data_IF_177606060314
#
_entry.id   IF_177606060314
#
_cell.length_a   1.000
_cell.length_b   1.000
_cell.length_c   1.000
_cell.angle_alpha   90.00
_cell.angle_beta   90.00
_cell.angle_gamma   90.00
#
_symmetry.space_group_name_H-M   'P 1'
#
loop_
_entity.id
_entity.type
_entity.pdbx_description
1 polymer ?
#
# COMPACT_ATOMS: atom_id res chain seq x y z
N UNK A 1 -30.49 64.52 21.57
CA UNK A 1 -29.18 63.53 21.84
C UNK A 1 -29.89 62.38 20.54
N UNK A 2 -30.21 63.03 19.32
CA UNK A 2 -30.35 61.90 18.21
C UNK A 2 -30.08 61.79 16.28
N UNK A 3 -28.96 63.15 16.56
CA UNK A 3 -28.32 63.28 15.27
C UNK A 3 -26.49 63.22 15.32
N UNK A 4 -26.03 62.86 16.14
CA UNK A 4 -24.45 62.62 16.28
C UNK A 4 -24.14 60.77 16.31
N UNK A 5 -25.32 60.08 16.16
CA UNK A 5 -24.62 58.87 15.32
C UNK A 5 -25.07 58.33 13.86
N UNK A 6 -25.75 59.48 13.32
CA UNK A 6 -25.29 59.01 11.82
C UNK A 6 -24.43 59.06 10.85
N UNK A 7 -23.69 59.65 11.55
CA UNK A 7 -21.82 60.47 10.49
C UNK A 7 -20.74 59.81 10.67
N UNK A 8 -20.75 58.04 12.03
CA UNK A 8 -19.62 57.74 11.72
C UNK A 8 -19.65 56.46 11.51
N UNK A 9 -20.62 55.89 10.48
CA UNK A 9 -20.86 54.70 9.23
C UNK A 9 -20.65 55.07 7.80
N UNK A 10 -19.92 55.77 7.44
CA UNK A 10 -19.31 56.42 6.06
C UNK A 10 -18.15 56.56 5.67
N UNK A 11 -17.22 56.06 7.00
CA UNK A 11 -15.67 56.34 6.64
C UNK A 11 -15.40 54.70 6.42
N UNK A 12 -15.52 53.67 6.73
CA UNK A 12 -15.40 51.75 6.57
C UNK A 12 -15.37 51.53 5.08
N UNK A 13 -15.78 52.15 3.87
CA UNK A 13 -15.48 51.74 2.77
C UNK A 13 -14.64 52.49 1.64
N UNK A 14 -13.53 52.60 2.15
CA UNK A 14 -12.53 52.88 0.85
C UNK A 14 -11.39 52.24 1.55
N UNK A 15 -10.84 50.79 1.79
CA UNK A 15 -9.60 50.40 2.03
C UNK A 15 -10.21 49.14 0.91
N UNK A 16 -10.39 49.67 -0.35
CA UNK A 16 -10.20 48.76 -1.41
C UNK A 16 -8.56 47.89 -1.17
N UNK A 17 -8.96 46.71 -1.60
CA UNK A 17 -8.04 45.36 -1.19
C UNK A 17 -7.33 45.51 -2.73
N UNK A 18 -5.99 46.41 -2.58
CA UNK A 18 -4.99 46.45 -3.79
C UNK A 18 -4.43 45.07 -3.50
N UNK A 19 -5.04 44.16 -3.74
CA UNK A 19 -4.23 42.54 -4.12
C UNK A 19 -3.36 43.01 -5.35
N UNK A 20 -2.57 43.51 -4.94
CA UNK A 20 -1.29 43.20 -5.99
C UNK A 20 -0.95 41.34 -6.27
N UNK A 21 -1.33 41.33 -7.57
CA UNK A 21 -1.20 40.20 -8.37
C UNK A 21 0.50 40.38 -8.30
N UNK A 22 1.04 38.99 -7.22
CA UNK A 22 2.40 39.13 -8.13
C UNK A 22 2.26 38.82 -8.78
N UNK A 23 2.31 39.12 -10.16
CA UNK A 23 3.08 38.51 -11.48
C UNK A 23 4.44 37.87 -10.68
N UNK A 24 4.45 36.50 -10.89
CA UNK A 24 5.52 35.60 -10.27
C UNK A 24 6.44 35.80 -11.91
N UNK A 25 7.30 36.21 -11.34
CA UNK A 25 8.65 36.35 -12.15
C UNK A 25 8.81 34.90 -13.07
N UNK A 26 8.97 35.10 -14.15
CA UNK A 26 9.09 33.91 -15.04
C UNK A 26 10.64 33.55 -14.65
N UNK A 27 11.16 32.64 -13.86
CA UNK A 27 12.30 32.20 -13.81
C UNK A 27 12.83 31.84 -15.07
N UNK A 28 13.73 32.64 -15.65
CA UNK A 28 14.40 32.82 -17.02
C UNK A 28 15.15 31.38 -16.90
N UNK A 29 15.95 30.70 -15.92
CA UNK A 29 16.57 29.49 -15.72
C UNK A 29 15.60 28.26 -15.40
N UNK A 30 14.28 28.22 -15.82
CA UNK A 30 13.68 27.23 -15.41
C UNK A 30 13.73 25.78 -16.35
N UNK A 31 14.52 25.18 -16.38
CA UNK A 31 14.55 23.88 -17.33
C UNK A 31 13.18 23.71 -17.94
N UNK A 32 12.97 23.53 -19.42
CA UNK A 32 12.00 23.34 -20.07
C UNK A 32 12.04 21.71 -20.52
N UNK A 33 11.41 21.12 -19.68
CA UNK A 33 11.26 19.49 -20.50
C UNK A 33 10.57 18.76 -21.40
N UNK A 34 10.95 18.33 -22.26
CA UNK A 34 10.08 18.10 -23.40
C UNK A 34 9.68 16.55 -22.94
N UNK A 35 8.00 16.00 -23.40
CA UNK A 35 7.47 14.64 -22.89
C UNK A 35 8.46 13.67 -24.02
N UNK A 36 9.41 12.82 -24.14
CA UNK A 36 9.76 12.67 -25.58
C UNK A 36 8.93 11.01 -25.71
N UNK A 37 8.45 10.16 -24.67
CA UNK A 37 7.65 9.11 -24.25
C UNK A 37 6.63 9.44 -23.37
N UNK A 38 5.84 8.71 -23.02
CA UNK A 38 4.74 8.58 -21.89
C UNK A 38 4.22 7.41 -21.74
N UNK A 39 4.89 6.59 -21.14
CA UNK A 39 4.13 5.14 -20.93
C UNK A 39 2.59 5.09 -20.32
N UNK A 40 1.97 4.35 -20.65
CA UNK A 40 0.28 3.90 -19.75
C UNK A 40 0.90 3.78 -18.42
N UNK A 41 0.00 4.75 -16.90
CA UNK A 41 -0.07 4.02 -15.87
C UNK A 41 -1.08 3.84 -15.37
N UNK A 42 -1.67 2.98 -14.28
CA UNK A 42 -3.18 2.70 -13.59
C UNK A 42 -2.77 4.30 -12.57
N UNK A 43 -3.60 3.90 -11.99
CA UNK A 43 -4.32 5.28 -10.73
C UNK A 43 -2.91 5.14 -9.63
N UNK A 44 -2.85 6.28 -9.40
CA UNK A 44 -1.82 6.66 -8.12
C UNK A 44 -2.91 5.65 -6.76
N UNK A 45 -2.24 5.27 -5.90
CA UNK A 45 -2.88 5.45 -4.92
C UNK A 45 -2.26 5.88 -3.18
N UNK A 46 -2.73 5.49 -2.22
CA UNK A 46 -2.04 5.89 -1.16
C UNK A 46 -1.76 5.00 -0.39
N UNK A 47 -0.21 5.16 0.42
CA UNK A 47 0.20 3.80 1.01
C UNK A 47 -0.04 4.43 3.05
N UNK A 48 -0.44 5.52 3.00
CA UNK A 48 -0.77 5.94 3.71
C UNK A 48 0.86 5.95 4.58
N UNK A 49 -0.25 5.12 6.37
CA UNK A 49 1.50 5.32 7.68
C UNK A 49 1.49 3.63 7.39
N UNK A 50 1.67 2.80 6.57
CA UNK A 50 2.26 1.70 6.01
C UNK A 50 3.84 1.71 6.00
N UNK A 51 4.21 0.84 6.32
CA UNK A 51 5.75 0.58 5.47
C UNK A 51 5.85 -0.24 4.24
N UNK A 52 4.75 -0.37 3.51
CA UNK A 52 4.48 -1.22 2.17
C UNK A 52 4.56 -0.43 1.05
N UNK A 53 5.56 0.63 0.95
CA UNK A 53 6.06 1.19 -0.36
C UNK A 53 6.58 0.78 -1.51
N UNK A 54 7.12 -0.87 -0.85
CA UNK A 54 7.69 -1.46 -1.76
C UNK A 54 6.55 -2.45 -2.82
N UNK A 55 5.50 -3.13 -1.99
CA UNK A 55 4.44 -3.81 -2.66
C UNK A 55 3.59 -2.95 -3.53
N UNK A 56 3.31 -1.55 -3.07
CA UNK A 56 2.43 -0.39 -3.78
C UNK A 56 3.15 0.16 -5.12
N UNK A 57 4.88 0.08 -5.28
CA UNK A 57 5.41 0.65 -5.99
C UNK A 57 5.47 -0.58 -7.15
N UNK A 58 5.94 -1.54 -6.58
CA UNK A 58 6.19 -2.91 -7.38
C UNK A 58 4.70 -3.61 -8.35
N UNK A 59 3.68 -3.58 -7.44
CA UNK A 59 2.07 -4.29 -8.17
C UNK A 59 1.69 -2.72 -9.07
N UNK A 60 2.04 -1.42 -8.82
CA UNK A 60 1.90 -0.37 -9.92
C UNK A 60 2.19 -0.31 -10.95
N UNK A 61 3.75 -0.82 -11.04
CA UNK A 61 4.80 -1.15 -12.36
C UNK A 61 4.21 -2.37 -12.55
N UNK A 62 3.98 -3.32 -12.33
CA UNK A 62 2.86 -4.44 -12.87
C UNK A 62 2.17 -4.48 -13.22
N UNK A 63 1.04 -3.42 -12.55
CA UNK A 63 0.04 -2.85 -13.59
C UNK A 63 0.22 -2.40 -15.04
N UNK A 64 0.97 -1.52 -14.70
CA UNK A 64 1.50 -0.48 -16.12
C UNK A 64 1.92 -1.34 -16.93
N UNK A 65 2.79 -2.56 -16.87
CA UNK A 65 3.76 -3.54 -17.75
C UNK A 65 1.86 -4.37 -17.97
N UNK A 66 1.23 -4.97 -17.40
CA UNK A 66 -0.06 -5.44 -17.57
C UNK A 66 -0.84 -4.70 -18.96
N UNK A 67 -1.09 -3.12 -18.51
CA UNK A 67 -2.04 -2.46 -19.24
C UNK A 67 -1.17 -2.27 -20.46
N UNK A 68 0.12 -2.06 -20.79
CA UNK A 68 1.16 -2.14 -22.16
C UNK A 68 1.00 -3.15 -23.16
N UNK A 69 0.79 -3.94 -22.14
CA UNK A 69 0.82 -5.69 -22.89
C UNK A 69 -0.61 -6.13 -23.48
N UNK A 70 -1.61 -5.76 -22.65
CA UNK A 70 -3.02 -6.67 -22.61
C UNK A 70 -3.82 -4.94 -23.14
N UNK A 71 -3.79 -3.92 -23.21
CA UNK A 71 -4.84 -3.10 -23.21
C UNK A 71 -5.85 -3.50 -21.75
N UNK A 72 -5.43 -3.94 -20.88
CA UNK A 72 -6.16 -3.92 -19.26
C UNK A 72 -5.79 -3.50 -18.48
N UNK A 73 -6.80 -3.09 -17.69
CA UNK A 73 -6.42 -2.94 -16.00
C UNK A 73 -6.96 -2.96 -15.26
N UNK A 74 -5.95 -3.55 -14.43
CA UNK A 74 -6.48 -4.22 -12.63
C UNK A 74 -5.74 -3.48 -11.86
N UNK A 75 -6.51 -3.62 -10.58
CA UNK A 75 -6.29 -3.48 -9.34
C UNK A 75 -5.72 -4.39 -8.28
N UNK A 76 -4.54 -4.13 -8.68
CA UNK A 76 -3.71 -5.82 -7.22
C UNK A 76 -4.32 -5.49 -5.67
N UNK A 77 -4.46 -6.21 -5.12
CA UNK A 77 -3.89 -6.23 -3.55
C UNK A 77 -2.66 -6.27 -2.81
N UNK A 78 -1.83 -5.49 -2.47
CA UNK A 78 -0.75 -5.03 -1.46
C UNK A 78 -1.33 -5.78 -0.53
N UNK A 79 -2.61 -5.39 0.12
CA UNK A 79 -2.15 -6.14 1.74
C UNK A 79 -2.33 -7.72 1.61
N UNK A 80 -2.68 -8.40 0.08
CA UNK A 80 -2.71 -9.68 -0.31
C UNK A 80 -0.76 -10.04 -0.10
N UNK A 81 -0.45 -9.44 -0.76
CA UNK A 81 1.37 -9.19 -0.44
C UNK A 81 1.65 -8.89 0.86
N UNK A 82 1.54 -7.94 1.52
CA UNK A 82 1.87 -7.80 2.51
C UNK A 82 1.44 -8.98 3.66
N UNK A 83 0.57 -9.83 3.49
CA UNK A 83 0.04 -10.97 4.41
C UNK A 83 0.97 -12.11 3.61
N UNK A 84 0.92 -12.18 3.29
CA UNK A 84 1.66 -13.62 2.80
C UNK A 84 3.13 -13.24 3.07
N UNK A 85 3.93 -11.94 2.57
CA UNK A 85 5.92 -11.86 2.99
C UNK A 85 5.85 -11.82 4.22
N UNK A 86 4.90 -11.38 4.90
CA UNK A 86 5.56 -11.00 6.77
C UNK A 86 5.17 -12.28 7.28
N UNK A 87 4.38 -13.45 6.96
CA UNK A 87 4.45 -14.93 7.30
C UNK A 87 5.48 -16.02 6.75
N UNK A 88 5.53 -15.24 5.68
CA UNK A 88 7.28 -16.05 5.04
C UNK A 88 8.44 -15.60 6.32
N UNK A 89 8.55 -14.12 6.14
CA UNK A 89 9.60 -13.34 7.33
C UNK A 89 9.54 -14.02 8.42
N UNK A 90 8.26 -13.67 8.95
CA UNK A 90 8.47 -14.53 10.31
C UNK A 90 9.11 -15.58 10.85
N UNK A 91 8.38 -16.77 9.50
CA UNK A 91 9.15 -18.33 9.34
C UNK A 91 10.59 -18.22 9.43
N UNK A 92 11.54 -17.05 8.57
CA UNK A 92 13.02 -17.40 8.26
C UNK A 92 13.51 -16.22 9.82
N UNK A 93 12.66 -15.73 10.70
CA UNK A 93 13.11 -15.10 11.59
C UNK A 93 13.14 -15.85 12.93
N UNK A 94 12.17 -16.53 12.63
CA UNK A 94 12.43 -17.75 13.88
C UNK A 94 13.02 -18.93 13.65
N UNK A 95 13.20 -19.12 12.62
CA UNK A 95 14.53 -20.26 11.91
C UNK A 95 15.89 -19.71 12.14
N UNK A 96 15.76 -18.80 11.82
CA UNK A 96 17.33 -17.51 12.23
C UNK A 96 17.50 -17.71 13.71
N UNK A 97 16.46 -17.88 14.77
CA UNK A 97 16.56 -17.07 16.34
C UNK A 97 16.93 -15.97 16.45
N UNK A 98 16.23 -14.96 15.71
CA UNK A 98 16.00 -13.43 15.24
C UNK A 98 17.07 -12.86 14.62
N UNK A 99 18.09 -13.40 14.56
CA UNK A 99 18.96 -13.07 13.63
C UNK A 99 18.74 -12.64 12.59
N UNK A 100 17.56 -12.38 12.13
CA UNK A 100 17.05 -11.61 10.42
C UNK A 100 16.39 -10.45 11.09
N UNK A 101 16.42 -9.35 10.18
CA UNK A 101 15.74 -8.38 10.28
C UNK A 101 13.93 -8.06 10.01
N UNK A 102 13.04 -8.27 11.55
CA UNK A 102 11.63 -8.23 10.43
C UNK A 102 11.25 -6.77 10.81
N UNK A 103 10.96 -6.23 9.93
CA UNK A 103 10.20 -5.26 9.44
C UNK A 103 9.01 -5.03 8.33
N UNK A 104 8.74 -3.40 8.55
CA UNK A 104 7.64 -3.75 7.54
C UNK A 104 7.92 -3.45 5.73
N UNK A 105 9.31 -3.27 6.12
CA UNK A 105 9.96 -2.65 4.31
C UNK A 105 9.68 -3.94 3.58
N UNK A 106 10.02 -4.12 2.17
CA UNK A 106 10.32 -5.04 1.46
C UNK A 106 11.21 -4.93 0.32
N UNK A 107 11.02 -5.53 -0.56
CA UNK A 107 11.75 -5.59 -1.94
C UNK A 107 11.21 -5.63 -3.44
N UNK A 108 11.22 -5.16 -4.53
CA UNK A 108 10.69 -5.67 -5.56
C UNK A 108 10.82 -7.40 -5.89
N UNK A 109 11.58 -7.81 -5.02
CA UNK A 109 11.58 -9.49 -6.12
C UNK A 109 10.79 -10.05 -4.77
N UNK A 110 10.56 -9.26 -3.34
CA UNK A 110 9.37 -9.98 -2.18
C UNK A 110 7.99 -10.26 -2.98
N UNK A 111 7.34 -9.18 -3.55
CA UNK A 111 6.46 -9.20 -4.56
C UNK A 111 6.38 -9.65 -5.61
N UNK A 112 7.61 -10.50 -6.22
CA UNK A 112 7.61 -11.55 -7.46
C UNK A 112 8.05 -12.62 -6.59
N UNK A 113 8.16 -12.98 -6.00
CA UNK A 113 8.33 -14.13 -5.21
C UNK A 113 6.96 -14.80 -4.63
N UNK A 114 6.03 -13.68 -3.85
CA UNK A 114 5.22 -13.76 -3.12
C UNK A 114 3.74 -13.97 -4.26
N UNK A 115 4.09 -14.02 -5.40
CA UNK A 115 2.66 -13.85 -6.47
C UNK A 115 3.74 -14.74 -7.18
N UNK A 116 4.91 -15.54 -7.18
CA UNK A 116 4.97 -16.97 -7.78
C UNK A 116 4.58 -17.90 -6.93
N UNK A 117 4.95 -17.55 -5.90
CA UNK A 117 4.26 -19.02 -4.65
C UNK A 117 3.02 -19.17 -4.44
N UNK A 118 2.11 -17.72 -4.29
CA UNK A 118 1.19 -17.82 -3.81
C UNK A 118 0.10 -17.09 -5.04
N UNK A 119 0.51 -16.54 -5.88
CA UNK A 119 -0.48 -15.56 -6.85
C UNK A 119 -0.82 -14.12 -6.04
N UNK A 120 -1.76 -13.30 -6.97
CA UNK A 120 -2.28 -12.65 -6.03
C UNK A 120 -4.07 -12.14 -6.72
N UNK A 121 -4.80 -11.16 -5.65
CA UNK A 121 -6.20 -11.54 -6.19
C UNK A 121 -6.20 -9.81 -6.48
N UNK A 122 -7.51 -9.30 -7.15
CA UNK A 122 -7.47 -8.24 -7.23
C UNK A 122 -7.83 -7.26 -6.30
N UNK A 123 -7.72 -6.20 -5.50
CA UNK A 123 -8.23 -5.76 -4.31
C UNK A 123 -9.26 -5.65 -3.60
N UNK A 124 -10.59 -5.83 -4.51
CA UNK A 124 -11.90 -5.96 -4.22
C UNK A 124 -12.19 -7.42 -3.92
N UNK A 125 -11.07 -8.55 -3.89
CA UNK A 125 -11.89 -9.87 -3.59
C UNK A 125 -11.16 -9.94 -1.89
N UNK A 126 -10.34 -8.94 -1.22
CA UNK A 126 -10.06 -8.56 0.06
C UNK A 126 -10.40 -7.21 0.95
N UNK A 127 -10.75 -7.38 2.40
CA UNK A 127 -11.18 -5.54 2.57
C UNK A 127 -10.12 -4.24 1.91
N UNK A 128 -10.88 -3.26 1.65
CA UNK A 128 -9.95 -2.37 1.42
C UNK A 128 -8.93 -2.15 2.83
N UNK A 129 -7.63 -1.59 2.36
CA UNK A 129 -6.93 -1.11 3.56
C UNK A 129 -7.14 -0.41 4.45
N UNK A 130 -7.37 -0.48 6.05
CA UNK A 130 -7.44 0.40 6.93
C UNK A 130 -8.95 0.17 7.41
N UNK A 131 -10.00 -1.10 6.70
CA UNK A 131 -11.34 -0.99 7.15
C UNK A 131 -11.55 -2.09 8.30
N UNK A 132 -10.59 -3.13 8.43
CA UNK A 132 -10.53 -3.52 9.15
C UNK A 132 -10.37 -2.97 10.51
N UNK A 133 -9.48 -1.73 11.22
CA UNK A 133 -8.96 -1.16 12.01
C UNK A 133 -9.98 0.14 12.09
N UNK A 134 -10.98 0.50 11.19
CA UNK A 134 -11.91 1.46 11.07
C UNK A 134 -11.12 2.81 10.59
N UNK A 135 -10.04 2.89 10.06
CA UNK A 135 -9.28 3.80 9.39
C UNK A 135 -9.83 3.88 7.96
N UNK A 136 -9.67 5.58 7.00
CA UNK A 136 -10.13 5.11 5.93
C UNK A 136 -8.59 4.63 4.87
N UNK A 137 -7.59 4.85 5.70
CA UNK A 137 -6.46 4.38 4.65
C UNK A 137 -5.48 3.21 5.80
N UNK A 138 -4.64 2.28 5.23
CA UNK A 138 -3.46 1.49 5.78
C UNK A 138 -2.61 2.27 6.70
N UNK A 139 -3.04 1.52 8.00
CA UNK A 139 -2.05 2.54 9.38
C UNK A 139 -1.88 1.24 10.00
N UNK A 140 -0.46 1.06 10.02
CA UNK A 140 0.17 0.08 10.43
C UNK A 140 1.39 0.56 11.91
N UNK A 141 0.83 1.30 12.81
CA UNK A 141 1.66 1.93 14.08
C UNK A 141 0.94 0.92 14.93
N UNK A 142 -0.18 0.06 15.00
CA UNK A 142 -0.91 -0.52 15.87
C UNK A 142 -0.24 -1.91 15.98
N UNK A 143 -0.60 -2.44 14.52
CA UNK A 143 -0.26 -3.92 13.57
C UNK A 143 0.67 -3.99 13.88
N UNK A 144 2.02 -3.86 13.47
CA UNK A 144 3.72 -3.87 13.85
C UNK A 144 4.11 -3.61 15.34
N UNK A 145 3.51 -2.86 15.97
CA UNK A 145 3.34 -2.79 17.43
C UNK A 145 3.22 -4.01 18.17
N UNK A 146 2.16 -5.02 18.09
CA UNK A 146 1.95 -6.53 18.29
C UNK A 146 2.48 -7.48 17.00
N UNK A 147 2.84 -7.61 15.95
CA UNK A 147 3.43 -8.15 15.09
C UNK A 147 4.66 -8.26 15.55
N UNK A 148 5.70 -7.87 15.46
CA UNK A 148 6.97 -7.74 16.14
C UNK A 148 7.33 -8.27 17.09
N UNK A 149 6.47 -8.12 18.08
CA UNK A 149 7.14 -8.42 19.68
C UNK A 149 6.74 -10.01 19.49
N UNK A 150 5.61 -10.17 19.30
CA UNK A 150 5.15 -11.60 18.81
C UNK A 150 5.86 -12.56 18.25
N UNK A 151 6.47 -12.29 17.16
CA UNK A 151 7.90 -12.93 16.26
C UNK A 151 9.10 -13.15 16.78
N UNK A 152 9.36 -12.08 17.88
CA UNK A 152 10.62 -11.66 18.34
C UNK A 152 10.53 -12.42 19.87
N UNK A 153 9.49 -13.26 20.15
CA UNK A 153 9.16 -13.80 21.76
C UNK A 153 8.76 -15.03 21.42
N UNK A 154 8.48 -15.53 19.68
CA UNK A 154 8.38 -17.23 19.22
C UNK A 154 10.09 -17.26 19.09
N UNK A 155 10.97 -16.77 18.14
CA UNK A 155 12.23 -16.87 17.72
C UNK A 155 13.17 -17.03 18.70
N UNK A 156 13.39 -15.90 20.17
CA UNK A 156 13.84 -16.15 21.28
C UNK A 156 13.75 -17.29 22.43
N UNK A 157 12.35 -17.99 22.07
CA UNK A 157 11.99 -19.40 23.40
C UNK A 157 12.81 -19.50 23.50
N UNK A 158 13.04 -19.87 24.43
CA UNK A 158 13.79 -21.13 25.47
C UNK A 158 13.35 -22.44 25.53
N UNK A 159 11.98 -22.42 24.63
CA UNK A 159 11.36 -24.10 24.91
C UNK A 159 12.26 -24.89 23.62
N UNK A 160 12.38 -26.46 24.34
CA UNK A 160 13.18 -27.16 23.83
C UNK A 160 12.53 -27.22 22.68
N UNK A 161 11.48 -27.50 21.77
CA UNK A 161 10.92 -27.44 20.73
C UNK A 161 9.64 -26.22 20.59
N UNK A 162 9.58 -25.62 20.01
CA UNK A 162 8.66 -24.52 19.10
C UNK A 162 7.36 -24.94 18.73
N UNK A 163 6.11 -25.09 18.96
CA UNK A 163 5.01 -25.63 18.64
C UNK A 163 4.74 -24.86 17.14
N UNK A 164 4.00 -25.10 16.16
CA UNK A 164 3.50 -24.93 15.34
C UNK A 164 2.66 -24.05 15.17
N UNK A 165 2.10 -24.06 16.61
CA UNK A 165 0.96 -23.17 17.02
C UNK A 165 0.99 -21.86 16.95
N UNK A 166 2.23 -21.33 16.87
CA UNK A 166 2.12 -19.27 16.70
C UNK A 166 2.29 -19.32 15.28
N UNK A 167 2.41 -20.05 14.25
CA UNK A 167 1.84 -19.78 12.63
C UNK A 167 0.59 -19.05 12.91
N UNK A 168 -0.31 -19.83 13.57
CA UNK A 168 -1.77 -19.75 13.38
C UNK A 168 -1.98 -18.88 14.42
N UNK A 169 -1.64 -18.55 15.26
CA UNK A 169 -1.32 -17.13 16.21
C UNK A 169 -0.99 -15.65 15.37
N UNK A 170 0.37 -15.97 14.90
CA UNK A 170 0.38 -14.78 13.77
C UNK A 170 -0.49 -14.70 12.89
N UNK A 171 -0.65 -15.68 11.84
CA UNK A 171 -2.01 -15.49 10.79
C UNK A 171 -3.03 -14.56 11.51
N UNK A 172 -3.44 -15.20 12.63
CA UNK A 172 -5.19 -14.43 13.13
C UNK A 172 -4.54 -13.29 13.66
N UNK A 173 -3.76 -12.93 13.36
CA UNK A 173 -3.30 -11.50 14.03
C UNK A 173 -2.94 -10.66 12.15
N UNK A 174 -2.31 -10.86 11.47
CA UNK A 174 -2.04 -10.91 10.43
C UNK A 174 -3.74 -10.50 9.71
N UNK A 175 -4.36 -11.44 9.58
CA UNK A 175 -5.55 -11.47 9.42
C UNK A 175 -6.59 -10.13 9.63
N UNK A 176 -6.58 -9.99 11.02
CA UNK A 176 -7.58 -8.96 11.79
C UNK A 176 -6.86 -7.82 11.42
N UNK A 177 -5.68 -7.49 11.11
CA UNK A 177 -5.65 -6.24 10.47
C UNK A 177 -5.06 -5.84 8.99
N UNK A 178 -5.12 -6.69 8.54
CA UNK A 178 -4.86 -6.78 6.76
C UNK A 178 -5.71 -7.77 5.86
N UNK A 179 -6.64 -8.32 6.19
CA UNK A 179 -7.69 -9.47 5.68
C UNK A 179 -7.33 -10.64 5.51
N UNK A 180 -7.62 -11.81 5.69
CA UNK A 180 -7.56 -12.94 5.19
C UNK A 180 -7.29 -13.30 3.78
N UNK A 181 -6.51 -13.62 2.99
CA UNK A 181 -6.29 -13.76 2.08
C UNK A 181 -7.00 -14.83 1.47
N UNK A 182 -8.01 -14.60 0.41
CA UNK A 182 -8.83 -15.43 -0.30
C UNK A 182 -8.35 -16.65 -0.71
N UNK A 183 -8.72 -17.97 -0.62
CA UNK A 183 -8.79 -19.11 -1.43
C UNK A 183 -9.07 -19.18 -2.86
N UNK A 184 -10.39 -18.78 -3.12
CA UNK A 184 -10.98 -18.03 -4.23
C UNK A 184 -11.86 -17.37 -4.13
N UNK A 185 -12.24 -16.78 -5.14
CA UNK A 185 -12.69 -15.32 -5.21
C UNK A 185 -13.67 -15.27 -6.84
N UNK A 186 -14.35 -14.65 -6.99
CA UNK A 186 -15.05 -14.16 -8.17
C UNK A 186 -14.42 -12.93 -8.72
N UNK A 187 -13.58 -12.48 -9.70
CA UNK A 187 -13.86 -11.32 -10.77
C UNK A 187 -14.30 -11.18 -12.25
N UNK A 188 -14.84 -10.40 -12.56
CA UNK A 188 -15.44 -10.88 -14.02
C UNK A 188 -16.37 -11.74 -14.20
N UNK A 189 -16.80 -12.24 -12.90
CA UNK A 189 -18.28 -13.21 -13.21
C UNK A 189 -17.08 -14.66 -13.39
N UNK A 190 -15.91 -14.62 -13.52
CA UNK A 190 -15.39 -15.99 -13.19
C UNK A 190 -14.60 -16.52 -12.13
N UNK A 191 -15.23 -17.67 -11.25
CA UNK A 191 -14.08 -18.46 -10.44
C UNK A 191 -12.21 -18.40 -10.51
N UNK A 192 -11.96 -17.68 -9.61
CA UNK A 192 -10.20 -17.83 -9.48
C UNK A 192 -9.75 -18.30 -8.16
N UNK A 193 -8.89 -19.30 -8.07
CA UNK A 193 -7.93 -18.89 -6.77
C UNK A 193 -7.16 -17.86 -7.51
N UNK A 194 -6.15 -17.42 -6.72
CA UNK A 194 -5.06 -16.44 -6.68
C UNK A 194 -3.86 -16.62 -7.79
N UNK A 195 -3.19 -18.03 -7.90
CA UNK A 195 -2.46 -18.54 -8.87
C UNK A 195 -3.42 -18.55 -10.04
N UNK A 196 -4.43 -18.64 -10.31
CA UNK A 196 -4.98 -19.04 -11.64
C UNK A 196 -5.18 -17.15 -12.01
N UNK A 197 -5.35 -16.34 -11.18
CA UNK A 197 -5.76 -15.02 -11.75
C UNK A 197 -4.56 -14.39 -11.78
N UNK A 198 -3.22 -14.69 -11.41
CA UNK A 198 -1.60 -14.46 -11.44
C UNK A 198 -1.46 -14.77 -13.21
N UNK A 199 -1.93 -15.98 -13.03
CA UNK A 199 -1.04 -16.94 -14.63
C UNK A 199 -2.36 -15.96 -15.61
N UNK A 200 -3.60 -15.59 -15.66
CA UNK A 200 -4.67 -14.61 -16.03
C UNK A 200 -4.07 -13.26 -17.11
N UNK A 201 -2.92 -12.76 -16.18
CA UNK A 201 -2.65 -11.22 -16.10
C UNK A 201 -1.92 -11.13 -17.60
N UNK A 202 -1.58 -11.85 -18.26
CA UNK A 202 -0.01 -12.10 -19.18
C UNK A 202 1.21 -11.45 -18.69
N UNK A 203 1.37 -11.94 -17.38
CA UNK A 203 3.20 -11.64 -16.66
C UNK A 203 3.61 -12.86 -16.90
N UNK A 204 4.94 -13.05 -17.65
CA UNK A 204 5.65 -14.15 -17.13
C UNK A 204 6.49 -13.39 -15.70
N UNK A 205 6.54 -13.53 -14.70
CA UNK A 205 7.11 -13.41 -13.90
C UNK A 205 8.97 -13.58 -13.60
N UNK A 206 9.16 -14.67 -13.95
CA UNK A 206 10.62 -14.71 -14.22
C UNK A 206 11.38 -14.10 -15.34
N UNK A 207 11.01 -12.82 -15.73
CA UNK A 207 11.41 -11.87 -16.38
C UNK A 207 11.81 -10.75 -15.71
N UNK A 208 11.06 -10.63 -14.32
CA UNK A 208 11.49 -9.74 -12.96
C UNK A 208 12.71 -10.39 -11.74
N UNK A 209 12.72 -11.50 -12.19
CA UNK A 209 14.02 -11.86 -11.27
C UNK A 209 15.17 -11.91 -11.58
#
# INVERSE_FOLDING_TARGET
MRKLFAMMLLACITAGANAQEKKASEDKNKAVFTTIKANPITSIKDQNRSGTCWAYSTLSFLESEILKNTGKTYNLCEMFIANKDYMDRAIVTVRMHGDSQFSQGGSFEDVVTIMQNYGICPEEAMPAPGTLTGDSLANFDEFFGVMEPYVAAVAKSKAKKISPQWKKGLQGIIDAYLGACPEKFTYEGKEYTPKEFTASLGLNLDDYV
#
